data_IF_730024859816
#
_entry.id   IF_730024859816
#
_cell.length_a   1.000
_cell.length_b   1.000
_cell.length_c   1.000
_cell.angle_alpha   90.00
_cell.angle_beta   90.00
_cell.angle_gamma   90.00
#
_symmetry.space_group_name_H-M   'P 1'
#
loop_
_entity.id
_entity.type
_entity.pdbx_description
1 polymer ?
#
# COMPACT_ATOMS: atom_id res chain seq x y z
N UNK A 1 14.65 -24.73 -16.22
CA UNK A 1 13.67 -24.53 -15.55
C UNK A 1 12.35 -23.77 -15.53
N UNK A 2 11.08 -23.61 -15.91
CA UNK A 2 10.27 -23.06 -16.04
C UNK A 2 10.70 -21.47 -15.46
N UNK A 3 10.38 -20.70 -15.70
CA UNK A 3 10.31 -19.24 -14.96
C UNK A 3 9.15 -19.39 -14.45
N UNK A 4 9.09 -19.38 -12.66
CA UNK A 4 8.18 -19.52 -11.76
C UNK A 4 7.16 -18.19 -11.81
N UNK A 5 6.00 -18.64 -12.59
CA UNK A 5 5.08 -17.36 -12.23
C UNK A 5 4.31 -17.27 -11.26
N UNK A 6 5.14 -15.50 -10.30
CA UNK A 6 4.69 -15.21 -9.11
C UNK A 6 2.73 -15.04 -8.77
N UNK A 7 2.40 -15.48 -7.31
CA UNK A 7 1.32 -15.16 -7.50
C UNK A 7 1.05 -13.79 -7.25
N UNK A 8 -0.05 -12.62 -7.54
CA UNK A 8 0.42 -11.00 -7.45
C UNK A 8 -0.92 -11.14 -6.50
N UNK A 9 -0.98 -10.63 -4.58
CA UNK A 9 -1.74 -9.76 -4.63
C UNK A 9 -1.80 -8.34 -4.43
N UNK A 10 -2.99 -8.15 -4.27
CA UNK A 10 -3.29 -6.42 -4.31
C UNK A 10 -4.39 -6.27 -3.44
N UNK A 11 -3.74 -5.33 -2.40
CA UNK A 11 -4.36 -4.86 -1.06
C UNK A 11 -4.80 -3.37 -0.95
N UNK A 12 -5.59 -2.98 -1.01
CA UNK A 12 -6.04 -1.56 -0.77
C UNK A 12 -6.69 -1.62 0.32
N UNK A 13 -6.73 -0.40 1.06
CA UNK A 13 -7.46 0.22 2.42
C UNK A 13 -8.29 1.12 1.55
N UNK A 14 -9.23 1.27 2.87
CA UNK A 14 -10.54 2.28 2.28
C UNK A 14 -10.20 3.85 3.34
N UNK A 15 -9.63 5.04 2.65
CA UNK A 15 -10.00 6.24 3.59
C UNK A 15 -8.30 6.55 4.50
N UNK A 16 -7.46 5.67 4.04
CA UNK A 16 -6.08 5.55 5.17
C UNK A 16 -5.69 6.39 4.56
N UNK A 17 -5.21 7.34 5.49
CA UNK A 17 -3.74 8.62 5.37
C UNK A 17 -2.62 7.66 5.51
N UNK A 18 -1.92 8.58 4.06
CA UNK A 18 -0.78 7.40 4.54
C UNK A 18 0.61 7.60 5.76
N UNK A 19 0.02 8.74 6.79
CA UNK A 19 0.87 8.42 8.01
C UNK A 19 0.44 8.00 8.84
N UNK A 20 -0.76 7.52 8.83
CA UNK A 20 -1.42 6.44 9.69
C UNK A 20 -0.74 5.10 9.73
N UNK A 21 0.64 5.07 9.72
CA UNK A 21 1.13 3.65 9.89
C UNK A 21 1.90 3.70 10.96
N UNK A 22 2.50 2.43 11.79
CA UNK A 22 3.90 2.41 12.57
C UNK A 22 5.50 3.06 12.24
N UNK A 23 5.49 2.28 10.48
CA UNK A 23 6.63 2.46 9.71
C UNK A 23 6.66 3.86 8.95
N UNK A 24 5.68 4.92 9.21
CA UNK A 24 5.29 5.77 8.76
C UNK A 24 5.97 6.69 9.76
N UNK A 25 6.48 6.07 10.73
CA UNK A 25 6.44 7.10 12.37
C UNK A 25 5.30 7.56 13.15
N UNK A 26 4.27 7.03 12.94
CA UNK A 26 2.81 7.56 13.54
C UNK A 26 2.84 7.21 15.27
N UNK A 27 2.90 8.50 16.01
CA UNK A 27 3.36 8.41 17.83
C UNK A 27 2.34 7.66 18.20
N UNK A 28 1.07 6.94 17.62
CA UNK A 28 0.09 5.99 18.44
C UNK A 28 -0.37 4.64 18.02
N UNK A 29 0.00 4.49 16.06
CA UNK A 29 -1.08 3.77 15.59
C UNK A 29 0.06 2.63 15.43
N UNK A 30 -0.30 1.36 15.70
CA UNK A 30 0.45 0.19 15.86
C UNK A 30 -0.47 -1.07 14.94
N UNK A 31 0.82 -0.74 14.04
CA UNK A 31 0.65 -1.27 12.44
C UNK A 31 1.68 -2.86 12.71
N UNK A 32 1.82 -3.34 13.62
CA UNK A 32 2.90 -4.71 13.45
C UNK A 32 3.13 -5.53 11.87
N UNK A 33 1.85 -5.83 11.70
CA UNK A 33 2.01 -7.03 10.71
C UNK A 33 2.11 -5.80 9.00
N UNK A 34 2.01 -4.73 9.21
CA UNK A 34 2.31 -3.72 7.86
C UNK A 34 3.57 -3.06 7.96
N UNK A 35 3.83 -2.80 8.94
CA UNK A 35 5.69 -2.27 9.30
C UNK A 35 6.22 -3.65 9.24
N UNK A 36 5.97 -4.81 9.54
CA UNK A 36 6.59 -6.33 9.26
C UNK A 36 6.88 -6.35 7.45
N UNK A 37 5.49 -6.28 6.99
CA UNK A 37 5.68 -6.34 5.40
C UNK A 37 6.44 -5.32 4.44
N UNK A 38 6.75 -3.68 5.37
CA UNK A 38 7.50 -2.75 5.06
C UNK A 38 8.73 -3.15 4.99
N UNK A 39 9.18 -3.94 6.07
CA UNK A 39 10.61 -4.10 6.23
C UNK A 39 11.51 -5.11 5.49
N UNK A 40 10.63 -6.19 5.06
CA UNK A 40 10.70 -6.97 4.17
C UNK A 40 10.51 -7.14 2.91
N UNK A 41 10.13 -5.82 2.18
CA UNK A 41 9.81 -5.13 0.88
C UNK A 41 10.58 -3.83 0.99
N UNK A 42 9.35 -3.32 0.06
CA UNK A 42 9.75 -1.79 -0.08
C UNK A 42 9.03 -1.11 0.20
N UNK A 43 9.28 0.09 0.74
CA UNK A 43 7.94 1.32 1.11
C UNK A 43 8.38 2.50 0.71
N UNK A 44 7.11 2.85 0.09
CA UNK A 44 7.46 4.34 -0.61
C UNK A 44 6.40 5.55 -0.13
N UNK A 45 7.68 5.61 0.98
CA UNK A 45 6.98 7.25 1.16
C UNK A 45 6.25 8.51 0.53
N UNK A 46 6.50 8.64 -0.94
CA UNK A 46 6.40 9.63 -1.67
C UNK A 46 5.06 8.79 -2.74
N UNK A 47 4.24 7.73 -2.36
CA UNK A 47 3.13 7.02 -3.04
C UNK A 47 1.20 8.36 -3.23
N UNK A 48 1.06 8.34 -4.42
CA UNK A 48 0.22 9.37 -5.03
C UNK A 48 -1.14 8.55 -5.31
N UNK A 49 -2.30 8.86 -4.62
CA UNK A 49 -3.30 8.39 -5.96
C UNK A 49 -3.57 9.62 -6.77
N UNK A 50 -4.13 8.70 -7.74
CA UNK A 50 -4.53 9.78 -9.41
C UNK A 50 -5.35 10.65 -9.02
N UNK A 51 -6.06 10.60 -8.02
CA UNK A 51 -7.51 11.13 -7.63
C UNK A 51 -7.91 11.01 -6.45
N UNK A 52 -8.68 12.18 -5.53
CA UNK A 52 -9.08 12.06 -4.19
C UNK A 52 -10.61 11.75 -4.03
N UNK A 53 -10.80 10.81 -4.86
CA UNK A 53 -12.14 10.23 -4.53
C UNK A 53 -12.05 8.53 -5.20
N UNK A 54 -13.35 7.95 -4.46
CA UNK A 54 -13.03 6.05 -4.14
C UNK A 54 -13.10 5.55 -5.52
N UNK A 55 -13.78 6.02 -6.59
CA UNK A 55 -13.88 5.24 -7.78
C UNK A 55 -13.31 5.51 -8.75
N UNK A 56 -12.69 6.57 -8.71
CA UNK A 56 -12.03 7.10 -9.79
C UNK A 56 -10.70 6.91 -9.94
N UNK A 57 -10.08 6.75 -8.31
CA UNK A 57 -8.73 5.94 -7.44
C UNK A 57 -8.46 4.81 -8.04
N UNK A 58 -9.59 3.74 -7.70
CA UNK A 58 -9.84 2.72 -7.71
C UNK A 58 -9.98 1.89 -9.54
N UNK A 59 -10.30 2.89 -10.49
CA UNK A 59 -10.25 2.73 -11.69
C UNK A 59 -9.12 2.65 -12.16
N UNK A 60 -8.59 3.93 -11.69
CA UNK A 60 -6.90 4.26 -12.38
C UNK A 60 -5.72 3.03 -11.54
N UNK A 61 -5.67 2.33 -10.51
CA UNK A 61 -5.16 0.99 -10.10
C UNK A 61 -5.32 0.22 -11.07
N UNK A 62 -6.86 -0.31 -11.88
CA UNK A 62 -7.01 -1.23 -12.33
C UNK A 62 -6.43 -1.11 -13.92
N UNK A 63 -6.69 -0.40 -14.10
CA UNK A 63 -6.54 0.77 -15.85
C UNK A 63 -5.30 1.08 -16.22
N UNK A 64 -4.07 1.58 -15.19
CA UNK A 64 -3.44 2.49 -15.37
C UNK A 64 -3.77 3.93 -15.94
#
# INVERSE_FOLDING_TARGET
>A
MPQKRPNILLITTDQQRGDCLGCAGHPAVETPFLDQLAEKGTYFPRAYTSVPSCTPARAGIITG
#
